data_IF_828742987377
#
_entry.id   IF_828742987377
#
_cell.length_a   1.000
_cell.length_b   1.000
_cell.length_c   1.000
_cell.angle_alpha   90.00
_cell.angle_beta   90.00
_cell.angle_gamma   90.00
#
_symmetry.space_group_name_H-M   'P 1'
#
loop_
_entity.id
_entity.type
_entity.pdbx_description
1 polymer ?
#
# COMPACT_ATOMS: atom_id res chain seq x y z
N UNK A 1 -18.40 14.79 -0.53
CA UNK A 1 -17.41 13.72 -0.64
C UNK A 1 -15.69 13.32 -1.22
N UNK A 2 -15.05 12.17 0.15
CA UNK A 2 -13.82 12.65 0.05
C UNK A 2 -13.51 11.14 -0.45
N UNK A 3 -12.78 11.13 -1.55
CA UNK A 3 -11.84 10.67 -2.11
C UNK A 3 -10.30 10.07 -1.39
N UNK A 4 -10.24 8.49 -0.46
CA UNK A 4 -9.08 8.39 -0.15
C UNK A 4 -8.60 7.33 -0.95
N UNK A 5 -7.01 7.14 -1.39
CA UNK A 5 -6.14 6.06 -1.55
C UNK A 5 -5.20 6.14 -0.74
N UNK A 6 -5.00 4.37 -0.55
CA UNK A 6 -4.59 4.16 0.91
C UNK A 6 -3.21 3.30 -0.43
N UNK A 7 -1.89 3.44 0.29
CA UNK A 7 -1.08 2.91 -0.70
C UNK A 7 -0.73 1.62 0.83
N UNK A 8 -0.57 0.61 0.49
CA UNK A 8 -0.45 -0.86 1.48
C UNK A 8 1.39 -1.29 0.66
N UNK A 9 2.01 -1.64 1.33
CA UNK A 9 3.37 -1.92 0.88
C UNK A 9 4.17 -2.97 2.17
N UNK A 10 4.52 -3.94 2.05
CA UNK A 10 5.47 -4.91 2.78
C UNK A 10 6.59 -3.87 3.46
N UNK A 11 6.69 -4.38 4.48
CA UNK A 11 7.98 -3.53 5.11
C UNK A 11 9.23 -3.86 4.94
N UNK A 12 10.54 -3.09 4.56
CA UNK A 12 11.39 -3.57 4.12
C UNK A 12 12.38 -4.66 4.62
N UNK A 13 12.06 -4.78 6.13
CA UNK A 13 12.75 -5.88 6.68
C UNK A 13 12.10 -7.54 6.60
N UNK A 14 10.93 -7.34 6.02
CA UNK A 14 10.31 -8.56 5.96
C UNK A 14 9.98 -9.12 4.54
N UNK A 15 10.82 -10.24 3.99
CA UNK A 15 10.63 -10.86 2.98
C UNK A 15 9.61 -10.80 2.51
N UNK A 16 9.38 -10.94 0.90
CA UNK A 16 8.32 -10.81 -0.01
C UNK A 16 8.80 -11.44 -1.07
N UNK A 17 7.77 -12.72 -1.08
CA UNK A 17 8.00 -13.80 -1.48
C UNK A 17 7.93 -13.84 -3.27
N UNK A 18 6.72 -12.85 -3.49
CA UNK A 18 5.86 -12.40 -4.67
C UNK A 18 6.71 -11.32 -5.74
N UNK A 19 7.62 -10.78 -4.64
CA UNK A 19 8.12 -9.41 -5.52
C UNK A 19 9.90 -10.37 -5.78
N UNK A 20 10.40 -11.42 -4.48
CA UNK A 20 11.43 -12.09 -5.38
C UNK A 20 11.07 -12.81 -6.95
N UNK A 21 9.92 -13.23 -7.00
CA UNK A 21 9.25 -13.97 -7.80
C UNK A 21 9.07 -13.57 -9.15
N UNK A 22 8.88 -12.23 -9.00
CA UNK A 22 8.90 -11.38 -9.86
C UNK A 22 10.12 -10.69 -10.35
N UNK A 23 11.30 -9.87 -9.47
CA UNK A 23 12.68 -9.93 -9.81
C UNK A 23 13.68 -11.32 -10.50
N UNK A 24 13.14 -12.23 -10.26
CA UNK A 24 13.65 -13.93 -10.97
C UNK A 24 13.48 -13.88 -11.99
N UNK A 25 11.92 -13.48 -12.33
CA UNK A 25 11.40 -13.99 -13.73
C UNK A 25 11.87 -12.61 -14.78
N UNK A 26 11.76 -11.32 -14.47
CA UNK A 26 12.52 -10.45 -14.80
C UNK A 26 13.81 -10.74 -15.52
N UNK A 27 14.66 -11.22 -14.84
CA UNK A 27 16.12 -11.87 -14.91
C UNK A 27 16.40 -12.56 -15.74
N UNK A 28 15.43 -13.46 -15.61
CA UNK A 28 15.24 -14.34 -16.82
C UNK A 28 14.80 -14.10 -18.19
N UNK A 29 14.13 -13.11 -18.03
CA UNK A 29 13.82 -12.41 -19.55
C UNK A 29 14.87 -11.69 -19.67
N UNK A 30 16.22 -11.39 -19.25
CA UNK A 30 17.31 -10.19 -19.62
C UNK A 30 17.19 -8.93 -19.08
N UNK A 31 16.37 -9.00 -17.80
CA UNK A 31 16.28 -7.17 -17.83
C UNK A 31 16.99 -7.42 -16.46
N UNK A 32 18.51 -7.70 -16.48
CA UNK A 32 19.10 -7.86 -15.14
C UNK A 32 19.44 -6.78 -14.35
N UNK A 33 19.23 -5.99 -14.96
CA UNK A 33 18.92 -4.34 -13.87
C UNK A 33 18.39 -3.90 -13.13
N UNK A 34 17.42 -4.95 -12.98
CA UNK A 34 16.07 -4.66 -11.75
C UNK A 34 16.78 -5.52 -10.50
N UNK A 35 17.07 -4.54 -10.04
CA UNK A 35 17.81 -4.68 -8.23
C UNK A 35 16.92 -5.27 -7.33
N UNK A 36 16.15 -4.66 -7.03
CA UNK A 36 14.81 -5.23 -6.63
C UNK A 36 12.76 -5.31 -6.67
N UNK A 37 12.17 -6.18 -6.66
CA UNK A 37 11.12 -5.47 -6.23
C UNK A 37 10.05 -6.07 -5.73
N UNK A 38 9.16 -4.55 -5.11
CA UNK A 38 8.30 -4.91 -3.66
C UNK A 38 6.85 -4.95 -4.36
N UNK A 39 6.17 -5.59 -3.72
CA UNK A 39 4.40 -5.91 -4.31
C UNK A 39 3.86 -5.74 -3.11
N UNK A 40 3.27 -4.21 -3.34
CA UNK A 40 1.91 -3.79 -2.46
C UNK A 40 0.75 -3.59 -2.83
N UNK A 41 -0.43 -3.18 -2.36
CA UNK A 41 -1.76 -3.11 -3.05
C UNK A 41 -1.95 -1.38 -2.82
N UNK A 42 -3.08 -0.93 -4.07
CA UNK A 42 -3.77 0.08 -3.57
C UNK A 42 -5.10 0.06 -3.37
N UNK A 43 -6.08 1.00 -2.42
CA UNK A 43 -7.29 1.11 -2.17
C UNK A 43 -7.78 2.12 -2.29
N UNK A 44 -8.68 2.42 -2.47
CA UNK A 44 -9.69 3.45 -3.20
C UNK A 44 -11.01 3.12 -2.39
N UNK A 45 -11.06 4.42 -1.31
CA UNK A 45 -11.98 4.23 -1.25
C UNK A 45 -13.07 5.81 -1.07
N UNK A 46 -14.07 5.83 -1.32
CA UNK A 46 -15.27 6.49 -0.84
C UNK A 46 -15.95 6.92 0.34
N UNK A 47 -15.45 8.15 0.85
CA UNK A 47 -16.39 8.67 2.55
C UNK A 47 -17.19 9.58 1.93
N UNK A 48 -18.58 9.19 2.59
CA UNK A 48 -19.28 10.08 3.06
C UNK A 48 -19.32 11.18 3.47
N UNK A 49 -18.39 11.74 3.76
CA UNK A 49 -18.22 13.00 4.70
C UNK A 49 -17.80 14.39 3.73
N UNK A 50 -17.57 15.46 4.12
CA UNK A 50 -17.24 16.67 3.53
C UNK A 50 -16.38 17.23 4.70
N UNK A 51 -15.93 16.84 5.97
CA UNK A 51 -15.26 16.91 6.77
C UNK A 51 -13.34 16.52 6.43
N UNK A 52 -12.51 17.09 6.21
CA UNK A 52 -11.39 16.16 5.94
C UNK A 52 -10.80 16.09 7.14
N UNK A 53 -10.86 16.84 8.00
CA UNK A 53 -9.99 16.31 9.13
C UNK A 53 -11.06 14.88 10.14
N UNK A 54 -12.15 14.37 10.07
CA UNK A 54 -13.10 13.97 9.73
C UNK A 54 -12.38 12.21 8.97
N UNK A 55 -12.40 12.24 7.55
CA UNK A 55 -12.36 11.68 6.85
C UNK A 55 -10.67 10.93 7.37
N UNK A 56 -10.09 11.83 7.55
CA UNK A 56 -8.49 11.90 7.79
C UNK A 56 -8.63 10.52 8.96
N UNK A 57 -8.77 11.24 9.94
CA UNK A 57 -9.04 10.46 11.23
C UNK A 57 -9.56 9.13 11.24
N UNK A 58 -10.69 8.66 10.81
CA UNK A 58 -11.13 7.86 10.26
C UNK A 58 -10.52 6.46 9.72
N UNK A 59 -10.07 7.26 8.92
CA UNK A 59 -9.06 6.77 7.92
C UNK A 59 -7.96 6.12 8.39
N UNK A 60 -7.24 6.71 9.33
CA UNK A 60 -5.97 6.58 10.14
C UNK A 60 -6.60 5.16 10.61
N UNK A 61 -8.02 4.91 11.63
CA UNK A 61 -8.46 3.43 12.65
C UNK A 61 -8.92 2.85 11.60
N UNK A 62 -9.13 3.18 9.71
CA UNK A 62 -9.34 2.13 8.94
C UNK A 62 -8.20 1.27 8.82
N UNK A 63 -7.35 1.70 8.55
CA UNK A 63 -5.78 1.21 8.24
C UNK A 63 -4.86 0.16 9.13
N UNK A 64 -5.34 1.15 10.01
CA UNK A 64 -4.67 0.15 11.64
C UNK A 64 -5.48 -0.85 12.22
N UNK A 65 -6.95 -0.92 11.81
CA UNK A 65 -7.59 -2.18 12.10
C UNK A 65 -7.61 -3.51 11.16
N UNK A 66 -7.75 -2.76 10.16
CA UNK A 66 -8.24 -3.85 8.46
C UNK A 66 -7.31 -3.81 7.32
N UNK A 67 -6.91 -2.37 6.75
CA UNK A 67 -6.92 -2.07 5.96
C UNK A 67 -5.36 -2.58 5.44
N UNK A 68 -4.43 -2.32 6.76
CA UNK A 68 -3.01 -2.75 6.62
C UNK A 68 -2.73 -3.40 7.83
N UNK A 69 -1.82 -4.88 7.86
CA UNK A 69 -1.80 -5.47 9.10
C UNK A 69 0.11 -4.50 9.11
N UNK A 70 -0.47 -3.53 10.17
CA UNK A 70 1.02 -3.00 10.63
C UNK A 70 2.24 -3.86 11.52
N UNK A 71 2.36 -5.00 11.56
CA UNK A 71 3.45 -6.18 11.85
C UNK A 71 3.94 -6.06 10.74
N UNK A 72 3.22 -6.42 9.27
CA UNK A 72 4.40 -7.09 8.38
C UNK A 72 4.52 -5.78 7.54
N UNK A 73 3.64 -4.96 7.29
CA UNK A 73 2.88 -3.31 6.44
C UNK A 73 3.50 -2.45 6.74
N UNK A 74 3.52 -1.13 5.55
CA UNK A 74 3.59 0.00 6.17
C UNK A 74 2.72 0.33 5.30
N UNK A 75 1.83 1.56 5.97
CA UNK A 75 1.00 2.33 4.57
C UNK A 75 1.09 3.69 4.33
N UNK A 76 0.69 4.52 3.55
CA UNK A 76 0.46 5.62 3.56
C UNK A 76 -0.85 6.15 2.55
N UNK A 77 -1.21 7.05 2.50
CA UNK A 77 -2.36 7.67 2.29
C UNK A 77 -2.83 9.28 1.27
N UNK A 78 -3.84 9.65 0.88
CA UNK A 78 -4.15 10.14 0.46
C UNK A 78 -5.57 10.76 0.10
N UNK A 79 -5.94 12.10 0.43
CA UNK A 79 -7.03 12.10 0.36
C UNK A 79 -7.35 13.53 -1.34
N UNK A 80 -8.58 13.67 -1.31
CA UNK A 80 -9.21 14.55 -2.73
C UNK A 80 -10.38 14.70 -2.28
N UNK A 81 -10.86 16.05 -2.41
CA UNK A 81 -12.66 16.31 -2.09
C UNK A 81 -12.81 17.44 -1.44
#
# INVERSE_FOLDING_TARGET
>A
MIKATVYVTIKQSVLDPQGVAVQGALHSMGFNEVEAVRIGKVMELKLDTNDRAEAESRLKVMCEKLLANTVVEDYRYELEG
#
